data_IF_578350235218
#
_entry.id   IF_578350235218
#
_cell.length_a   1.000
_cell.length_b   1.000
_cell.length_c   1.000
_cell.angle_alpha   90.00
_cell.angle_beta   90.00
_cell.angle_gamma   90.00
#
_symmetry.space_group_name_H-M   'P 1'
#
loop_
_entity.id
_entity.type
_entity.pdbx_description
1 polymer ?
#
# COMPACT_ATOMS: atom_id res chain seq x y z
N UNK A 1 2.09 -13.23 -8.63
CA UNK A 1 3.58 -13.69 -8.11
C UNK A 1 3.43 -12.07 -7.27
N UNK A 2 3.54 -11.18 -8.02
CA UNK A 2 3.67 -9.81 -7.23
C UNK A 2 2.86 -9.61 -5.98
N UNK A 3 1.87 -9.95 -6.42
CA UNK A 3 0.29 -9.77 -5.43
C UNK A 3 0.73 -10.85 -4.18
N UNK A 4 1.27 -11.84 -4.32
CA UNK A 4 1.60 -12.75 -3.54
C UNK A 4 2.68 -12.20 -2.70
N UNK A 5 3.80 -11.38 -3.13
CA UNK A 5 4.61 -10.81 -2.73
C UNK A 5 4.11 -9.97 -1.49
N UNK A 6 3.10 -9.23 -1.76
CA UNK A 6 2.65 -7.77 -1.18
C UNK A 6 2.27 -8.44 0.46
N UNK A 7 1.82 -9.50 -0.12
CA UNK A 7 1.33 -10.35 1.59
C UNK A 7 2.33 -10.72 2.36
N UNK A 8 3.53 -11.10 1.78
CA UNK A 8 4.58 -11.20 2.60
C UNK A 8 4.56 -10.32 2.98
N UNK A 9 5.14 -9.25 2.55
CA UNK A 9 5.11 -7.63 3.12
C UNK A 9 4.49 -7.53 4.06
N UNK A 10 2.99 -7.68 3.97
CA UNK A 10 2.27 -7.76 4.76
C UNK A 10 2.25 -8.28 6.81
N UNK A 11 3.39 -9.32 6.29
CA UNK A 11 2.85 -9.93 7.94
C UNK A 11 3.93 -9.06 8.76
N UNK A 12 4.91 -8.03 8.27
CA UNK A 12 5.56 -7.10 9.21
C UNK A 12 4.96 -6.02 9.19
N UNK A 13 3.24 -5.73 9.05
CA UNK A 13 2.20 -4.92 9.72
C UNK A 13 2.43 -4.78 11.10
N UNK A 14 2.24 -3.22 11.80
CA UNK A 14 1.92 -3.09 13.19
C UNK A 14 1.00 -2.35 13.23
N UNK A 15 -0.26 -2.87 12.14
CA UNK A 15 -1.31 -2.17 12.59
C UNK A 15 -2.10 -3.09 13.01
N UNK A 16 -3.17 -2.65 14.23
CA UNK A 16 -3.93 -3.82 14.79
C UNK A 16 -5.44 -3.67 13.84
N UNK A 17 -5.80 -3.11 12.84
CA UNK A 17 -6.56 -3.20 12.19
C UNK A 17 -6.15 -3.93 10.62
N UNK A 18 -5.46 -3.82 9.97
CA UNK A 18 -5.34 -3.71 8.64
C UNK A 18 -3.79 -4.35 8.23
N UNK A 19 -3.57 -5.46 8.21
CA UNK A 19 -2.35 -6.05 7.52
C UNK A 19 -2.37 -5.83 5.86
N UNK A 20 -1.40 -4.36 5.85
CA UNK A 20 -1.23 -3.71 4.06
C UNK A 20 0.09 -4.11 3.77
N UNK A 21 0.45 -4.46 2.57
CA UNK A 21 1.50 -4.67 2.13
C UNK A 21 1.10 -3.89 0.62
N UNK A 22 2.58 -3.65 0.14
CA UNK A 22 3.17 -2.90 -1.13
C UNK A 22 4.12 -3.43 -1.90
N UNK A 23 4.31 -3.31 -2.99
CA UNK A 23 5.71 -3.74 -3.42
C UNK A 23 5.62 -3.29 -5.09
N UNK A 24 6.62 -2.26 -5.62
CA UNK A 24 6.52 -1.84 -6.24
C UNK A 24 7.59 -2.20 -7.65
N UNK A 25 7.22 -2.47 -8.71
CA UNK A 25 7.77 -3.41 -9.43
C UNK A 25 8.02 -2.50 -11.10
N UNK A 26 9.24 -3.00 -11.88
CA UNK A 26 9.39 -2.18 -12.95
C UNK A 26 10.08 -3.61 -14.20
N UNK A 27 9.67 -3.86 -15.09
CA UNK A 27 10.65 -4.89 -15.88
C UNK A 27 10.57 -6.07 -15.02
N UNK A 28 9.70 -6.21 -14.37
CA UNK A 28 9.46 -7.96 -13.50
C UNK A 28 10.11 -7.76 -12.63
N UNK A 29 10.76 -6.49 -11.92
CA UNK A 29 11.94 -7.01 -11.05
C UNK A 29 11.54 -6.00 -10.14
N UNK A 30 11.39 -6.52 -9.04
CA UNK A 30 11.02 -5.28 -7.34
C UNK A 30 11.78 -4.25 -7.11
N UNK A 31 11.41 -3.13 -7.20
CA UNK A 31 12.43 -1.76 -6.99
C UNK A 31 12.51 -1.66 -5.64
N UNK A 32 11.13 -1.66 -4.78
CA UNK A 32 10.95 -1.15 -3.34
C UNK A 32 9.48 -1.97 -2.86
N UNK A 33 9.51 -2.42 -1.64
CA UNK A 33 8.56 -2.68 -0.52
C UNK A 33 8.09 -1.72 0.57
N UNK A 34 6.78 -2.10 0.79
CA UNK A 34 6.44 -1.53 2.32
C UNK A 34 4.81 -2.23 2.77
N UNK A 35 4.92 -1.92 4.08
CA UNK A 35 3.89 -2.17 5.29
C UNK A 35 3.36 -1.28 5.87
N UNK A 36 2.33 -1.14 5.94
CA UNK A 36 1.49 -0.49 6.82
C UNK A 36 2.05 -0.08 8.57
N UNK A 37 2.99 0.74 8.90
CA UNK A 37 3.41 0.53 10.01
C UNK A 37 3.64 2.08 11.11
N UNK A 38 3.96 2.64 12.33
CA UNK A 38 4.53 3.36 12.56
C UNK A 38 5.76 4.23 12.38
N UNK A 39 5.87 5.59 12.07
CA UNK A 39 7.14 5.90 11.71
C UNK A 39 8.36 5.55 12.40
N UNK A 40 9.58 5.51 11.11
CA UNK A 40 10.44 4.97 12.11
C UNK A 40 11.34 5.40 13.31
N UNK A 41 11.36 4.83 14.47
CA UNK A 41 11.95 4.90 15.83
C UNK A 41 10.86 5.20 16.53
N UNK A 42 9.97 4.75 16.97
CA UNK A 42 8.38 5.05 17.65
C UNK A 42 7.75 4.28 17.61
N UNK A 43 7.41 4.37 18.63
CA UNK A 43 6.33 3.32 19.42
C UNK A 43 4.94 2.70 18.34
N UNK A 44 4.64 1.44 18.20
CA UNK A 44 3.81 1.42 16.98
C UNK A 44 2.16 0.71 17.65
N UNK A 45 1.19 0.40 16.90
CA UNK A 45 -0.12 0.37 17.57
C UNK A 45 -0.03 -1.21 18.25
N UNK A 46 0.80 -1.78 18.04
CA UNK A 46 1.03 -3.61 18.99
C UNK A 46 1.66 -2.93 20.43
N UNK A 47 2.35 -1.79 20.85
CA UNK A 47 2.79 -1.32 21.87
C UNK A 47 1.79 -0.60 22.62
N UNK A 48 1.10 0.56 21.83
CA UNK A 48 0.27 1.78 22.28
C UNK A 48 -1.48 1.20 22.09
N UNK A 49 -1.35 0.17 21.93
CA UNK A 49 -2.85 0.37 21.04
C UNK A 49 -3.40 1.32 19.41
N UNK A 50 -4.60 1.36 19.34
CA UNK A 50 -4.86 2.00 18.16
C UNK A 50 -5.49 3.58 19.13
N UNK A 51 -5.00 4.83 18.53
CA UNK A 51 -5.63 5.97 18.80
C UNK A 51 -7.04 6.24 18.11
N UNK A 52 -7.36 5.48 16.73
CA UNK A 52 -8.37 5.14 15.57
C UNK A 52 -9.28 4.57 16.45
N UNK A 53 -9.10 3.77 17.31
CA UNK A 53 -10.25 2.92 17.97
C UNK A 53 -10.48 3.77 19.17
N UNK A 54 -9.29 4.21 20.15
CA UNK A 54 -9.76 4.72 21.22
C UNK A 54 -10.72 6.29 20.82
N UNK A 55 -10.57 6.47 19.57
CA UNK A 55 -11.54 7.67 19.81
C UNK A 55 -12.83 7.36 18.92
N UNK A 56 -13.09 5.76 18.34
CA UNK A 56 -13.82 5.95 17.58
C UNK A 56 -14.38 5.86 16.36
N UNK A 57 -13.04 6.73 15.23
CA UNK A 57 -12.87 6.90 14.19
C UNK A 57 -12.82 5.50 12.97
N UNK A 58 -14.07 5.52 12.17
CA UNK A 58 -13.99 4.25 11.44
C UNK A 58 -12.94 4.44 10.29
N UNK A 59 -12.76 2.99 9.60
CA UNK A 59 -12.07 3.24 8.48
C UNK A 59 -11.85 4.28 7.65
N UNK A 60 -11.38 4.45 6.39
CA UNK A 60 -11.03 5.78 5.46
C UNK A 60 -11.83 7.19 5.94
N UNK A 61 -11.25 7.50 7.11
CA UNK A 61 -11.39 8.82 7.82
C UNK A 61 -10.68 9.24 8.31
N UNK A 62 -10.16 10.49 8.59
CA UNK A 62 -9.34 11.46 9.73
C UNK A 62 -7.51 10.67 9.72
N UNK A 63 -7.17 10.63 8.67
CA UNK A 63 -6.18 9.29 8.32
C UNK A 63 -5.05 10.50 8.88
N UNK A 64 -5.22 11.56 9.53
CA UNK A 64 -4.12 12.03 10.27
C UNK A 64 -3.79 11.72 11.08
N UNK A 65 -4.88 10.92 12.03
CA UNK A 65 -5.01 10.28 13.30
C UNK A 65 -4.12 8.80 13.18
N UNK A 66 -4.18 8.51 12.20
CA UNK A 66 -3.52 7.23 12.42
C UNK A 66 -2.11 7.09 12.57
N UNK A 67 -1.46 6.96 13.77
CA UNK A 67 -0.49 6.15 13.77
C UNK A 67 0.84 5.52 12.67
N UNK A 68 -0.01 4.70 11.92
CA UNK A 68 0.42 4.09 10.59
C UNK A 68 0.34 4.96 9.48
N UNK A 69 1.83 4.69 9.34
CA UNK A 69 2.25 5.48 7.66
C UNK A 69 1.83 3.96 6.58
N UNK A 70 0.74 4.55 5.64
CA UNK A 70 0.40 3.35 4.72
C UNK A 70 1.30 2.59 4.10
N UNK A 71 1.18 1.48 3.68
CA UNK A 71 1.89 0.53 2.93
C UNK A 71 2.49 0.94 1.86
N UNK A 72 1.94 1.69 0.82
CA UNK A 72 2.03 2.22 -0.55
C UNK A 72 2.74 4.15 -0.18
N UNK A 73 2.70 3.83 0.84
CA UNK A 73 3.71 5.46 0.95
C UNK A 73 4.83 4.97 1.59
N UNK A 74 5.09 4.14 2.27
CA UNK A 74 6.03 3.41 3.03
C UNK A 74 7.07 2.50 2.20
N UNK A 75 6.85 2.43 0.66
CA UNK A 75 6.79 1.97 -0.85
C UNK A 75 7.85 2.90 -2.06
N UNK A 76 6.98 3.89 -1.36
CA UNK A 76 7.65 5.43 -1.67
C UNK A 76 8.50 6.22 -1.26
N UNK A 77 8.51 6.12 0.30
CA UNK A 77 9.38 6.78 0.93
C UNK A 77 10.88 5.95 0.84
N UNK A 78 10.58 4.72 0.85
CA UNK A 78 12.16 3.74 0.52
C UNK A 78 12.73 3.87 -0.81
N UNK A 79 11.82 4.56 -2.00
CA UNK A 79 12.27 4.42 -3.13
C UNK A 79 13.29 6.06 -2.82
N UNK A 80 12.47 6.84 -2.44
CA UNK A 80 13.13 8.26 -2.24
C UNK A 80 14.54 8.28 -1.47
N UNK A 81 14.32 7.53 -0.40
CA UNK A 81 15.51 7.36 0.20
C UNK A 81 16.92 6.91 -0.25
N UNK A 82 16.81 6.21 -1.26
CA UNK A 82 17.91 5.49 -1.82
C UNK A 82 17.95 5.41 -3.03
N UNK A 83 17.49 6.58 -3.66
CA UNK A 83 17.18 7.23 -5.14
C UNK A 83 16.43 6.40 -6.13
N UNK A 84 15.83 5.57 -5.76
CA UNK A 84 15.61 4.39 -6.77
C UNK A 84 14.33 4.79 -7.39
N UNK A 85 14.50 5.02 -8.99
CA UNK A 85 13.67 6.05 -9.43
C UNK A 85 12.19 5.08 -9.88
N UNK A 86 11.00 5.28 -9.01
CA UNK A 86 9.71 4.16 -9.51
C UNK A 86 9.06 4.87 -10.31
N UNK A 87 9.02 5.97 -11.48
CA UNK A 87 8.41 6.13 -12.48
C UNK A 87 8.13 4.57 -13.38
N UNK A 88 6.80 4.93 -13.72
CA UNK A 88 6.25 4.47 -15.36
C UNK A 88 6.15 2.78 -14.45
N UNK A 89 6.41 2.85 -13.37
CA UNK A 89 6.30 0.95 -12.40
C UNK A 89 4.44 0.74 -12.56
N UNK A 90 4.36 -0.40 -11.78
CA UNK A 90 3.66 -1.06 -11.32
C UNK A 90 4.05 -1.14 -10.14
N UNK A 91 3.05 -0.42 -9.22
CA UNK A 91 2.10 -0.92 -7.95
C UNK A 91 1.19 -1.87 -7.75
N UNK A 92 1.89 -3.14 -6.87
CA UNK A 92 0.69 -4.53 -6.10
C UNK A 92 0.78 -4.10 -4.85
N UNK A 93 -0.79 -4.08 -4.27
CA UNK A 93 -1.23 -3.73 -2.76
C UNK A 93 -1.99 -4.75 -2.50
N UNK A 94 -1.84 -5.20 -1.29
CA UNK A 94 -3.30 -6.00 -0.95
C UNK A 94 -4.67 -5.22 -0.58
N UNK A 95 -4.70 -4.04 -0.33
CA UNK A 95 -6.08 -3.29 -0.28
C UNK A 95 -5.55 -1.94 -1.94
N UNK A 96 -7.10 -1.77 -1.74
CA UNK A 96 -7.14 -0.50 -2.67
C UNK A 96 -6.79 0.74 -1.61
N UNK A 97 -6.02 2.01 -2.74
CA UNK A 97 -5.64 2.84 -1.93
C UNK A 97 -6.89 3.94 -1.18
N UNK A 98 -6.07 4.40 -0.13
CA UNK A 98 -6.82 6.14 0.28
C UNK A 98 -6.37 6.95 -0.77
N UNK A 99 -7.21 8.17 -0.91
CA UNK A 99 -6.86 9.04 -1.80
C UNK A 99 -5.88 9.80 -1.47
N UNK A 100 -5.21 9.72 0.11
CA UNK A 100 -3.53 10.45 0.17
C UNK A 100 -2.47 9.32 -0.80
N UNK A 101 -2.58 8.12 -0.53
CA UNK A 101 -2.19 7.17 -1.35
C UNK A 101 -1.76 7.49 -3.06
N UNK A 102 -3.41 7.34 -3.11
CA UNK A 102 -3.53 7.30 -4.45
C UNK A 102 -2.59 9.30 -5.68
N UNK A 103 -3.14 9.58 -4.51
CA UNK A 103 -2.25 11.21 -5.11
C UNK A 103 -0.96 11.11 -5.06
N UNK A 104 -0.06 10.89 -3.87
CA UNK A 104 1.02 10.60 -3.97
C UNK A 104 1.69 9.25 -5.33
N UNK A 105 0.64 8.28 -5.42
CA UNK A 105 1.34 7.60 -6.37
C UNK A 105 1.12 7.95 -7.78
N UNK A 106 0.13 9.01 -8.41
CA UNK A 106 -0.27 9.89 -9.64
C UNK A 106 1.12 10.88 -9.57
N UNK A 107 1.89 11.55 -8.92
CA UNK A 107 2.82 12.71 -8.50
C UNK A 107 4.35 11.52 -8.63
N UNK A 108 4.27 10.27 -8.26
CA UNK A 108 5.34 9.39 -8.26
C UNK A 108 5.33 9.06 -10.02
N UNK A 109 4.50 9.49 -10.81
CA UNK A 109 4.27 8.86 -12.27
C UNK A 109 4.35 6.89 -12.08
N UNK A 110 3.74 5.96 -11.24
CA UNK A 110 3.44 4.96 -11.19
C UNK A 110 2.35 4.96 -12.21
N UNK A 111 2.14 4.09 -13.41
CA UNK A 111 1.05 3.94 -14.52
C UNK A 111 -0.07 2.99 -14.07
N UNK A 112 0.16 2.51 -12.86
CA UNK A 112 -0.96 1.17 -12.80
C UNK A 112 -0.60 0.80 -11.36
N UNK A 113 -1.82 -0.06 -10.65
CA UNK A 113 -1.69 0.12 -9.28
C UNK A 113 -2.93 -1.41 -9.46
N UNK A 114 -2.49 -2.43 -8.80
CA UNK A 114 -3.20 -3.82 -8.63
C UNK A 114 -3.46 -4.23 -7.24
N UNK A 115 -4.51 -4.71 -6.98
CA UNK A 115 -5.16 -4.78 -5.74
C UNK A 115 -5.91 -6.61 -5.92
N UNK A 116 -6.49 -7.38 -4.97
CA UNK A 116 -7.45 -8.21 -4.75
C UNK A 116 -8.39 -7.67 -3.62
N UNK A 117 -7.81 -7.03 -2.29
CA UNK A 117 -8.81 -6.02 -1.48
C UNK A 117 -9.22 -4.98 -1.79
N UNK A 118 -10.37 -4.38 -1.00
CA UNK A 118 -11.10 -3.36 -1.16
C UNK A 118 -10.73 -2.85 0.12
N UNK A 119 -10.39 -1.18 0.19
CA UNK A 119 -10.39 -0.60 0.84
C UNK A 119 -11.67 0.32 1.14
N UNK A 120 -12.11 0.74 2.20
CA UNK A 120 -13.29 1.42 2.49
C UNK A 120 -13.90 2.55 1.43
N UNK A 121 -12.30 3.55 0.96
CA UNK A 121 -12.33 4.70 0.28
C UNK A 121 -12.09 4.59 -1.44
N UNK A 122 -12.79 4.69 -2.07
CA UNK A 122 -13.17 4.41 -2.85
C UNK A 122 -12.58 5.97 -4.20
N UNK A 123 -12.76 6.89 -3.45
CA UNK A 123 -12.43 8.41 -4.39
C UNK A 123 -10.82 8.84 -5.04
N UNK A 124 -10.26 7.47 -5.04
CA UNK A 124 -9.33 7.00 -5.57
C UNK A 124 -9.54 7.27 -7.52
N UNK A 125 -10.48 6.36 -7.37
CA UNK A 125 -10.88 5.84 -8.83
C UNK A 125 -11.37 7.18 -9.65
N UNK A 126 -11.87 8.14 -9.51
CA UNK A 126 -11.66 9.57 -10.22
C UNK A 126 -10.30 9.80 -10.80
N UNK A 127 -9.35 10.11 -9.69
CA UNK A 127 -8.33 10.50 -10.20
C UNK A 127 -7.46 9.66 -10.42
N UNK A 128 -7.81 8.21 -10.64
CA UNK A 128 -6.63 7.10 -11.15
C UNK A 128 -7.03 7.29 -12.77
N UNK A 129 -8.46 7.39 -13.27
CA UNK A 129 -9.21 7.88 -14.17
C UNK A 129 -8.83 9.38 -14.67
N UNK A 130 -8.61 9.91 -14.42
CA UNK A 130 -8.18 11.43 -14.64
C UNK A 130 -6.96 11.81 -14.81
N UNK A 131 -5.76 11.03 -14.26
CA UNK A 131 -4.44 11.33 -14.46
C UNK A 131 -3.80 9.90 -15.25
N UNK A 132 -4.46 9.00 -15.61
CA UNK A 132 -4.23 7.79 -16.66
C UNK A 132 -4.13 6.83 -15.94
N UNK A 133 -3.69 6.64 -14.49
CA UNK A 133 -3.34 5.62 -14.00
C UNK A 133 -4.28 4.44 -14.06
N UNK A 134 -3.91 3.01 -14.52
CA UNK A 134 -4.35 1.97 -14.71
C UNK A 134 -4.77 1.18 -13.92
N UNK A 135 -6.49 1.02 -12.88
CA UNK A 135 -6.19 -0.07 -11.79
C UNK A 135 -6.81 -1.48 -12.09
N UNK A 136 -6.41 -2.34 -11.41
CA UNK A 136 -6.97 -3.36 -11.53
C UNK A 136 -7.13 -4.07 -10.15
N UNK A 137 -8.15 -4.40 -10.01
CA UNK A 137 -8.40 -5.51 -9.00
C UNK A 137 -8.80 -6.97 -9.49
N UNK A 138 -7.71 -8.12 -9.27
CA UNK A 138 -7.84 -9.35 -9.45
C UNK A 138 -8.16 -10.22 -8.00
N UNK A 139 -8.34 -11.65 -8.74
CA UNK A 139 -8.73 -12.30 -7.34
C UNK A 139 -7.20 -12.82 -6.59
N UNK A 140 -7.75 -13.10 -5.34
CA UNK A 140 -6.52 -12.86 -4.28
C UNK A 140 -5.76 -14.37 -4.58
N UNK A 141 -4.59 -14.18 -4.30
CA UNK A 141 -3.74 -15.49 -5.16
C UNK A 141 -3.88 -16.21 -3.91
N UNK A 142 -3.65 -17.40 -4.29
CA UNK A 142 -3.32 -18.79 -3.31
C UNK A 142 -1.71 -18.40 -2.79
N UNK A 143 -1.62 -18.59 -1.28
CA UNK A 143 -0.63 -18.17 -0.59
C UNK A 143 0.69 -19.08 -0.78
N UNK A 144 0.05 -20.31 -1.09
CA UNK A 144 1.47 -21.66 -1.69
C UNK A 144 2.13 -21.12 -2.50
N UNK A 145 3.01 -21.62 -2.78
CA UNK A 145 3.89 -22.15 -3.82
C UNK A 145 2.80 -22.73 -4.90
N UNK A 146 3.20 -22.27 -6.26
CA UNK A 146 2.48 -22.33 -7.81
C UNK A 146 3.75 -22.27 -8.43
N UNK A 147 3.60 -23.54 -9.23
CA UNK A 147 4.07 -23.33 -10.47
C UNK A 147 3.52 -21.96 -11.08
N UNK A 148 4.99 -21.23 -11.59
CA UNK A 148 4.26 -20.04 -12.84
C UNK A 148 4.76 -20.91 -14.13
N UNK A 149 3.50 -21.19 -14.77
CA UNK A 149 3.77 -21.31 -16.69
C UNK A 149 3.79 -19.79 -17.11
#
# INVERSE_FOLDING_TARGET
>A
YFLKMSYLVAERSTCLRHHVGAVIVRDKRILTTGYNGAARGVKDCMELGCLRDEKGIPSGERHEICRAIHAEQNAIIQAGLHGINISDSIIYCTHSPCILCAKMIVNARIKKFVTCGQYADRSFEALFKEAGVEYRKIDAPKLGITQLN
#
